data_IF_112640322124
#
_entry.id   IF_112640322124
#
_cell.length_a   1.000
_cell.length_b   1.000
_cell.length_c   1.000
_cell.angle_alpha   90.00
_cell.angle_beta   90.00
_cell.angle_gamma   90.00
#
_symmetry.space_group_name_H-M   'P 1'
#
loop_
_entity.id
_entity.type
_entity.pdbx_description
1 polymer ?
#
# COMPACT_ATOMS: atom_id res chain seq x y z
N UNK A 1 10.32 27.97 -0.21
CA UNK A 1 9.94 27.32 -1.20
C UNK A 1 8.53 28.31 -0.86
N UNK A 2 7.83 28.87 -2.18
CA UNK A 2 6.77 29.74 -1.92
C UNK A 2 5.65 28.96 -2.77
N UNK A 3 5.06 28.67 -1.95
CA UNK A 3 3.73 28.47 -2.80
C UNK A 3 2.81 29.67 -3.57
N UNK A 4 2.59 29.89 -4.66
CA UNK A 4 2.11 31.50 -5.19
C UNK A 4 0.49 30.73 -5.99
N UNK A 5 -0.58 31.35 -5.96
CA UNK A 5 -1.71 30.50 -6.75
C UNK A 5 -1.92 31.86 -7.65
N UNK A 6 -1.78 31.32 -8.95
CA UNK A 6 -2.69 32.41 -10.47
C UNK A 6 -4.30 32.13 -10.51
N UNK A 7 -5.22 32.48 -10.56
CA UNK A 7 -6.29 32.15 -10.84
C UNK A 7 -6.30 32.53 -12.46
N UNK A 8 -7.14 30.99 -13.46
CA UNK A 8 -7.17 31.45 -14.70
C UNK A 8 -8.26 31.99 -14.81
N UNK A 9 -8.60 33.57 -15.03
CA UNK A 9 -9.76 34.51 -15.68
C UNK A 9 -10.24 33.43 -17.11
N UNK A 10 -11.11 33.52 -16.81
CA UNK A 10 -11.90 32.99 -18.33
C UNK A 10 -12.48 34.27 -19.01
N UNK A 11 -10.86 34.95 -19.79
CA UNK A 11 -11.13 35.91 -20.34
C UNK A 11 -10.16 36.11 -21.53
N UNK A 12 -11.04 35.82 -22.66
CA UNK A 12 -10.19 35.62 -24.11
C UNK A 12 -9.25 34.84 -24.70
N UNK A 13 -9.21 33.61 -24.81
CA UNK A 13 -8.94 33.22 -26.22
C UNK A 13 -9.88 32.34 -27.18
N UNK A 14 -10.66 33.06 -28.59
CA UNK A 14 -10.93 32.13 -29.59
C UNK A 14 -11.51 30.82 -29.66
N UNK A 15 -12.30 30.31 -30.02
CA UNK A 15 -13.51 29.13 -30.22
C UNK A 15 -12.51 27.74 -30.84
N UNK A 16 -12.85 27.04 -29.64
CA UNK A 16 -13.09 25.54 -29.85
C UNK A 16 -14.80 25.58 -29.87
N UNK A 17 -15.38 25.97 -30.39
CA UNK A 17 -16.58 24.45 -30.94
C UNK A 17 -16.52 23.22 -30.31
N UNK A 18 -16.75 22.92 -29.26
CA UNK A 18 -17.21 21.64 -28.64
C UNK A 18 -17.78 21.50 -27.23
N UNK A 19 -18.95 22.37 -27.35
CA UNK A 19 -19.01 22.44 -25.69
C UNK A 19 -20.67 22.02 -25.89
N UNK A 20 -21.17 20.57 -26.35
CA UNK A 20 -22.50 19.99 -26.42
C UNK A 20 -22.60 18.92 -25.38
N UNK A 21 -21.29 18.07 -25.22
CA UNK A 21 -21.31 16.91 -24.28
C UNK A 21 -21.29 16.70 -22.75
N UNK A 22 -21.21 18.24 -22.41
CA UNK A 22 -20.74 18.47 -20.52
C UNK A 22 -22.36 18.87 -19.97
N UNK A 23 -23.38 19.40 -20.80
CA UNK A 23 -24.40 20.14 -19.96
C UNK A 23 -25.76 19.06 -19.93
N UNK A 24 -25.24 17.74 -20.59
CA UNK A 24 -26.64 16.79 -20.98
C UNK A 24 -26.42 15.92 -19.77
N UNK A 25 -25.15 16.23 -19.13
CA UNK A 25 -24.64 14.72 -18.41
C UNK A 25 -25.90 15.13 -16.80
N UNK A 26 -25.87 16.22 -17.22
CA UNK A 26 -27.02 17.18 -15.06
C UNK A 26 -27.80 16.77 -15.25
N UNK A 27 -29.04 16.74 -16.68
CA UNK A 27 -30.03 16.67 -16.94
C UNK A 27 -31.05 15.31 -16.79
N UNK A 28 -29.81 14.14 -16.87
CA UNK A 28 -31.09 12.85 -16.81
C UNK A 28 -30.80 12.25 -15.99
N UNK A 29 -30.54 12.70 -14.61
CA UNK A 29 -30.86 12.21 -12.99
C UNK A 29 -32.17 13.05 -12.11
N UNK A 30 -32.77 13.40 -12.84
CA UNK A 30 -33.98 14.06 -12.10
C UNK A 30 -35.28 13.39 -12.83
N UNK A 31 -35.68 12.15 -12.96
CA UNK A 31 -37.33 11.71 -12.88
C UNK A 31 -36.99 10.21 -12.45
N UNK A 32 -37.11 10.17 -11.34
CA UNK A 32 -38.00 9.16 -10.61
C UNK A 32 -38.08 8.94 -9.31
N UNK A 33 -38.56 9.80 -8.16
CA UNK A 33 -38.89 9.03 -7.16
C UNK A 33 -40.27 8.92 -6.66
N UNK A 34 -41.07 8.40 -6.64
CA UNK A 34 -42.54 8.94 -6.36
C UNK A 34 -42.68 8.91 -4.39
N UNK A 35 -43.23 9.50 -3.82
CA UNK A 35 -43.38 9.24 -2.66
C UNK A 35 -44.40 8.34 -2.20
N UNK A 36 -44.59 7.26 -1.41
CA UNK A 36 -45.35 7.06 -0.21
C UNK A 36 -45.04 6.95 0.84
N UNK A 37 -45.43 6.96 1.80
CA UNK A 37 -45.43 7.44 3.40
C UNK A 37 -45.69 5.75 3.96
N UNK A 38 -44.92 5.59 4.74
CA UNK A 38 -46.33 4.72 5.68
C UNK A 38 -45.27 4.49 7.10
N UNK A 39 -45.47 5.38 8.16
CA UNK A 39 -45.07 5.04 9.62
C UNK A 39 -45.21 3.77 10.76
N UNK A 40 -44.35 3.20 11.21
CA UNK A 40 -44.48 3.04 12.59
C UNK A 40 -43.44 2.20 13.65
N UNK A 41 -43.26 2.13 14.51
CA UNK A 41 -42.45 0.95 15.18
C UNK A 41 -43.71 0.74 16.40
N UNK A 42 -43.16 -0.40 17.39
CA UNK A 42 -42.92 -1.48 17.58
C UNK A 42 -43.91 -2.19 18.26
N UNK A 43 -43.81 -3.37 18.74
CA UNK A 43 -43.54 -4.18 19.82
C UNK A 43 -42.97 -5.08 19.97
N UNK A 44 -42.60 -5.51 21.74
CA UNK A 44 -41.54 -6.43 22.30
C UNK A 44 -42.43 -7.56 22.61
N UNK A 45 -41.88 -8.98 22.70
CA UNK A 45 -42.10 -10.05 23.43
C UNK A 45 -40.93 -11.05 23.71
N UNK A 46 -40.67 -11.26 25.27
CA UNK A 46 -40.02 -11.99 25.80
C UNK A 46 -40.44 -14.01 25.71
N UNK A 47 -39.57 -14.68 25.29
CA UNK A 47 -39.57 -15.51 26.41
C UNK A 47 -38.88 -16.40 26.49
N UNK A 48 -38.00 -16.69 27.48
CA UNK A 48 -37.08 -18.20 27.82
C UNK A 48 -37.49 -19.20 27.90
N UNK A 49 -37.17 -20.18 27.46
CA UNK A 49 -37.07 -21.44 28.15
C UNK A 49 -35.27 -22.25 27.64
N UNK A 50 -35.28 -22.63 28.87
CA UNK A 50 -33.85 -23.75 29.24
C UNK A 50 -34.29 -24.92 29.26
N UNK A 51 -33.21 -25.89 28.84
CA UNK A 51 -33.27 -27.14 29.19
C UNK A 51 -31.98 -27.64 28.98
N UNK A 52 -30.96 -28.28 29.68
CA UNK A 52 -29.92 -29.46 29.76
C UNK A 52 -30.60 -30.47 30.36
N UNK A 53 -29.97 -31.52 29.90
CA UNK A 53 -28.50 -32.24 30.23
C UNK A 53 -27.98 -33.22 29.35
N UNK A 54 -26.83 -33.79 29.29
CA UNK A 54 -25.87 -34.53 29.99
C UNK A 54 -24.89 -35.59 29.45
N UNK A 55 -24.11 -36.03 29.93
CA UNK A 55 -23.28 -37.41 29.46
C UNK A 55 -22.25 -37.55 28.82
N UNK A 56 -20.93 -37.85 29.65
CA UNK A 56 -19.38 -38.16 29.36
C UNK A 56 -19.53 -39.75 28.55
N UNK A 57 -18.54 -39.75 27.67
CA UNK A 57 -17.79 -40.97 27.73
C UNK A 57 -16.58 -40.69 26.86
N UNK A 58 -15.17 -41.04 27.60
CA UNK A 58 -13.76 -41.83 26.32
C UNK A 58 -13.78 -43.26 27.11
N UNK A 59 -13.71 -44.17 25.93
CA UNK A 59 -11.88 -43.85 26.13
C UNK A 59 -11.06 -44.63 24.47
N UNK A 60 -9.79 -44.36 24.62
CA UNK A 60 -8.88 -45.48 24.31
C UNK A 60 -8.66 -46.07 22.98
N UNK A 61 -7.36 -46.41 22.12
CA UNK A 61 -6.43 -46.18 22.05
C UNK A 61 -5.49 -47.21 20.95
N UNK A 62 -4.43 -46.61 20.85
CA UNK A 62 -3.29 -48.13 19.83
C UNK A 62 -3.45 -47.40 18.63
N UNK A 63 -2.16 -47.21 17.57
CA UNK A 63 -0.36 -47.85 18.18
C UNK A 63 0.13 -48.00 16.62
N UNK A 64 1.08 -47.28 16.48
CA UNK A 64 2.59 -48.16 15.40
C UNK A 64 2.25 -48.16 14.18
N UNK A 65 3.34 -47.75 13.96
CA UNK A 65 4.72 -47.83 12.74
C UNK A 65 3.71 -47.66 10.99
N UNK A 66 4.14 -47.00 10.42
CA UNK A 66 6.41 -46.61 10.32
C UNK A 66 6.12 -47.00 8.83
N UNK A 67 7.02 -46.44 7.51
CA UNK A 67 7.80 -46.44 6.42
C UNK A 67 8.15 -45.45 6.07
N UNK A 68 9.64 -45.38 5.96
CA UNK A 68 9.92 -44.81 4.99
C UNK A 68 10.07 -45.56 3.46
N UNK A 69 10.20 -44.66 2.33
CA UNK A 69 11.73 -44.49 1.60
C UNK A 69 11.90 -43.25 0.98
N UNK A 70 13.35 -42.66 1.37
CA UNK A 70 14.10 -41.51 0.19
C UNK A 70 13.69 -41.29 -1.27
N UNK A 71 13.14 -40.49 -1.69
CA UNK A 71 14.40 -40.33 -3.03
C UNK A 71 14.30 -38.10 -2.50
N UNK A 72 15.34 -38.70 -2.90
CA UNK A 72 16.94 -37.29 -3.24
C UNK A 72 16.02 -36.72 -4.54
N UNK A 73 15.81 -35.46 -4.34
CA UNK A 73 16.71 -34.34 -5.85
C UNK A 73 16.73 -33.28 -5.02
N UNK A 74 17.95 -32.84 -5.19
CA UNK A 74 18.26 -31.37 -4.79
C UNK A 74 18.52 -30.53 -6.39
N UNK A 75 18.12 -29.43 -6.10
CA UNK A 75 18.31 -28.74 -7.15
C UNK A 75 18.44 -27.48 -6.37
N UNK A 76 20.04 -27.15 -6.56
CA UNK A 76 20.36 -25.40 -6.02
C UNK A 76 20.11 -24.81 -7.36
N UNK A 77 19.87 -23.12 -6.84
CA UNK A 77 20.17 -22.52 -7.33
C UNK A 77 20.28 -21.12 -6.52
N UNK A 78 21.86 -20.68 -6.96
CA UNK A 78 22.08 -19.55 -6.51
C UNK A 78 21.88 -18.47 -6.70
N UNK A 79 21.17 -17.70 -6.02
CA UNK A 79 22.01 -16.07 -6.45
C UNK A 79 23.31 -15.70 -6.27
N UNK A 80 23.47 -14.93 -6.88
CA UNK A 80 25.15 -14.17 -6.65
C UNK A 80 24.77 -13.06 -7.39
N UNK A 81 24.93 -12.12 -6.59
CA UNK A 81 24.43 -10.16 -6.60
C UNK A 81 26.31 -10.02 -5.73
N UNK A 82 27.09 -9.83 -6.66
CA UNK A 82 28.77 -9.11 -6.11
C UNK A 82 28.10 -7.86 -6.31
N UNK A 83 29.28 -7.36 -5.83
CA UNK A 83 29.76 -5.88 -5.32
C UNK A 83 30.72 -6.09 -4.85
N UNK A 84 32.03 -5.29 -4.68
CA UNK A 84 33.06 -4.61 -4.39
C UNK A 84 34.16 -5.43 -3.57
N UNK A 85 35.50 -4.66 -3.82
CA UNK A 85 37.25 -4.28 -3.56
C UNK A 85 38.13 -5.06 -3.99
N UNK A 86 39.08 -4.40 -4.60
CA UNK A 86 40.40 -3.60 -5.24
C UNK A 86 41.07 -4.67 -4.67
N UNK A 87 41.97 -4.92 -5.41
CA UNK A 87 43.76 -4.75 -5.10
C UNK A 87 44.54 -4.73 -6.01
N UNK A 88 45.72 -3.71 -5.93
CA UNK A 88 46.48 -3.18 -6.83
C UNK A 88 47.67 -4.09 -7.55
N UNK A 89 48.36 -3.94 -8.26
CA UNK A 89 49.76 -4.07 -9.33
C UNK A 89 50.76 -4.67 -8.71
N UNK A 90 52.01 -4.86 -9.56
CA UNK A 90 52.15 -4.99 -11.07
C UNK A 90 53.65 -6.22 -11.73
N UNK A 91 53.32 -5.70 -12.98
CA UNK A 91 55.07 -5.82 -13.64
C UNK A 91 54.77 -7.06 -14.28
N UNK A 92 54.79 -7.10 -15.76
CA UNK A 92 56.04 -7.37 -16.61
C UNK A 92 55.80 -7.86 -18.22
N UNK A 93 56.58 -6.54 -18.84
CA UNK A 93 56.08 -6.53 -20.18
C UNK A 93 57.02 -7.77 -21.25
N UNK A 94 57.46 -7.74 -22.35
CA UNK A 94 56.66 -7.68 -23.56
C UNK A 94 56.81 -8.71 -24.53
N UNK A 95 55.92 -9.58 -25.31
CA UNK A 95 56.59 -10.13 -26.93
C UNK A 95 55.45 -10.06 -28.09
N UNK A 96 56.43 -9.50 -28.56
CA UNK A 96 55.72 -8.91 -30.04
C UNK A 96 55.09 -10.02 -31.30
N UNK A 97 54.71 -9.53 -31.83
CA UNK A 97 53.53 -10.99 -32.63
C UNK A 97 52.62 -10.46 -33.72
N UNK A 98 52.77 -10.36 -34.84
CA UNK A 98 51.27 -10.10 -36.05
C UNK A 98 50.10 -9.29 -35.84
N UNK A 99 50.74 -8.39 -36.57
CA UNK A 99 49.58 -7.01 -37.51
C UNK A 99 49.57 -8.26 -38.89
N UNK A 100 48.31 -7.90 -39.29
CA UNK A 100 48.31 -8.84 -40.47
C UNK A 100 46.45 -9.18 -40.92
N UNK A 101 45.94 -8.18 -40.33
CA UNK A 101 44.25 -8.85 -40.70
C UNK A 101 43.43 -7.32 -40.75
N UNK A 102 43.90 -6.36 -40.25
CA UNK A 102 43.13 -4.87 -39.80
C UNK A 102 42.91 -4.15 -41.01
N UNK A 103 43.62 -4.18 -41.92
CA UNK A 103 44.08 -3.30 -42.96
C UNK A 103 43.52 -3.41 -44.48
N UNK A 104 42.96 -4.81 -44.86
CA UNK A 104 43.08 -5.33 -45.54
C UNK A 104 41.52 -5.05 -46.01
N UNK A 105 40.15 -4.91 -44.87
CA UNK A 105 39.31 -4.54 -44.87
C UNK A 105 38.00 -3.64 -45.29
N UNK A 106 39.55 -2.53 -44.57
CA UNK A 106 38.78 -1.25 -44.77
C UNK A 106 38.82 -0.05 -46.12
N UNK A 107 39.42 -0.84 -47.29
CA UNK A 107 39.34 -0.17 -48.49
C UNK A 107 38.70 -0.99 -49.42
N UNK A 108 38.33 -2.22 -49.34
CA UNK A 108 37.58 -2.95 -50.83
C UNK A 108 36.14 -1.96 -50.48
N UNK A 109 35.48 -1.93 -49.65
CA UNK A 109 34.42 -1.61 -49.23
C UNK A 109 33.75 0.13 -49.56
N UNK A 110 34.46 0.96 -49.53
CA UNK A 110 34.33 2.29 -50.26
C UNK A 110 34.17 2.98 -51.32
N UNK A 111 34.41 2.35 -52.62
CA UNK A 111 34.29 2.52 -53.97
C UNK A 111 33.48 1.93 -54.94
N UNK A 112 32.76 1.33 -54.37
CA UNK A 112 31.55 0.69 -55.60
C UNK A 112 30.30 1.12 -55.05
N UNK A 113 29.63 1.83 -53.87
CA UNK A 113 28.26 1.91 -53.89
C UNK A 113 27.63 3.43 -53.94
N UNK A 114 28.95 4.08 -53.88
CA UNK A 114 28.39 5.86 -53.92
C UNK A 114 27.31 6.46 -55.06
N UNK A 115 27.23 5.51 -56.20
CA UNK A 115 26.92 6.19 -57.74
C UNK A 115 26.06 5.85 -57.89
N UNK A 116 25.04 4.43 -57.37
CA UNK A 116 24.23 3.96 -57.98
C UNK A 116 22.98 4.49 -56.59
N UNK A 117 22.91 5.40 -55.72
CA UNK A 117 21.99 5.36 -54.88
C UNK A 117 21.76 7.07 -54.97
N UNK A 118 21.55 7.53 -56.09
CA UNK A 118 21.34 9.43 -55.70
C UNK A 118 20.84 9.53 -57.16
N UNK A 119 20.42 8.65 -57.36
CA UNK A 119 19.53 8.66 -58.55
C UNK A 119 17.98 7.93 -58.75
N UNK A 120 17.45 7.29 -57.47
CA UNK A 120 16.08 6.90 -57.31
C UNK A 120 16.02 7.25 -55.85
N UNK A 121 15.73 8.69 -55.80
CA UNK A 121 15.15 9.21 -54.53
C UNK A 121 14.31 10.59 -54.59
N UNK A 122 14.44 10.62 -55.99
CA UNK A 122 13.29 12.25 -56.36
C UNK A 122 12.41 11.58 -57.22
N UNK A 123 11.64 10.66 -57.05
CA UNK A 123 10.13 10.26 -57.23
C UNK A 123 9.43 9.37 -56.60
N UNK A 124 9.80 9.59 -55.16
CA UNK A 124 8.04 8.29 -54.72
C UNK A 124 7.48 9.71 -53.62
N UNK A 125 6.43 10.11 -53.81
CA UNK A 125 6.23 10.58 -52.42
C UNK A 125 6.00 9.91 -51.26
N UNK A 126 6.99 9.58 -50.65
CA UNK A 126 6.68 9.20 -49.16
C UNK A 126 5.32 9.81 -48.32
N UNK A 127 4.47 9.35 -49.38
CA UNK A 127 3.25 9.66 -47.90
C UNK A 127 3.85 8.40 -46.94
N UNK A 128 4.22 9.44 -45.82
CA UNK A 128 3.57 8.99 -44.56
C UNK A 128 2.21 8.94 -43.90
N UNK A 129 1.62 8.19 -44.93
CA UNK A 129 0.63 7.62 -44.53
C UNK A 129 0.66 7.70 -43.36
N UNK A 130 -0.38 8.39 -42.37
CA UNK A 130 -0.36 8.48 -40.59
C UNK A 130 -1.58 7.71 -40.69
N UNK A 131 -0.97 6.01 -40.31
CA UNK A 131 -2.15 5.05 -40.13
C UNK A 131 -3.00 5.73 -39.21
N UNK A 132 -4.47 5.54 -39.62
CA UNK A 132 -5.54 5.90 -38.96
C UNK A 132 -5.17 5.93 -37.68
N UNK A 133 -5.25 6.19 -36.53
CA UNK A 133 -5.40 5.85 -35.41
C UNK A 133 -6.20 4.84 -35.35
N UNK A 134 -5.79 3.56 -35.06
CA UNK A 134 -6.74 2.49 -34.94
C UNK A 134 -7.82 2.94 -33.91
N UNK A 135 -9.28 2.88 -34.14
CA UNK A 135 -10.18 3.45 -33.82
C UNK A 135 -10.47 2.19 -32.87
N UNK A 136 -10.28 2.36 -31.45
CA UNK A 136 -10.18 1.53 -30.60
C UNK A 136 -11.96 0.68 -30.40
N UNK A 137 -11.53 -0.35 -30.66
CA UNK A 137 -13.23 -1.64 -31.24
C UNK A 137 -14.21 -0.67 -30.41
N UNK A 138 -15.06 -0.59 -30.87
CA UNK A 138 -16.46 -0.20 -30.30
C UNK A 138 -16.83 -0.96 -29.17
N UNK A 139 -17.25 -0.19 -27.81
CA UNK A 139 -17.64 -0.46 -26.17
C UNK A 139 -18.89 -1.71 -26.83
N UNK A 140 -18.63 -2.62 -26.38
CA UNK A 140 -20.10 -3.82 -26.68
C UNK A 140 -21.46 -3.07 -26.14
N UNK A 141 -22.09 -2.93 -26.79
CA UNK A 141 -23.83 -2.56 -26.18
C UNK A 141 -24.14 -3.89 -25.07
N UNK A 142 -22.91 -5.38 -25.09
CA UNK A 142 -23.92 -6.10 -23.73
C UNK A 142 -22.25 -6.12 -23.38
N UNK A 143 -22.14 -6.41 -22.32
CA UNK A 143 -21.09 -7.44 -21.73
C UNK A 143 -21.85 -8.49 -21.19
N UNK A 144 -20.69 -9.94 -20.96
CA UNK A 144 -21.47 -11.23 -20.46
C UNK A 144 -21.80 -10.76 -19.04
N UNK A 145 -22.94 -11.41 -18.54
CA UNK A 145 -22.99 -11.59 -17.21
C UNK A 145 -21.63 -12.14 -16.43
N UNK A 146 -21.33 -10.49 -15.39
CA UNK A 146 -20.32 -10.85 -14.68
C UNK A 146 -20.40 -12.62 -13.83
N UNK A 147 -19.29 -13.38 -13.69
CA UNK A 147 -19.11 -14.23 -12.77
C UNK A 147 -19.34 -13.76 -11.24
N UNK A 148 -20.07 -14.61 -10.88
CA UNK A 148 -20.65 -14.32 -9.25
C UNK A 148 -19.01 -14.52 -8.70
N UNK A 149 -18.71 -14.08 -8.06
CA UNK A 149 -17.28 -14.05 -6.89
C UNK A 149 -18.05 -14.83 -5.76
N UNK A 150 -17.63 -16.29 -5.61
CA UNK A 150 -18.00 -17.08 -4.49
C UNK A 150 -16.53 -16.43 -3.32
N UNK A 151 -17.26 -15.61 -2.09
CA UNK A 151 -16.50 -15.68 -1.19
C UNK A 151 -16.49 -16.79 -0.18
N UNK A 152 -15.24 -16.85 0.39
CA UNK A 152 -15.05 -18.16 0.85
C UNK A 152 -15.48 -18.53 1.77
N UNK A 153 -16.18 -19.30 2.47
CA UNK A 153 -16.79 -19.03 4.20
C UNK A 153 -15.62 -19.53 5.14
N UNK A 154 -15.64 -18.38 6.52
CA UNK A 154 -14.81 -18.51 7.07
C UNK A 154 -15.60 -18.15 8.12
N UNK A 155 -14.93 -18.52 9.75
CA UNK A 155 -15.23 -18.86 10.71
C UNK A 155 -14.77 -17.36 11.52
N UNK A 156 -16.18 -16.96 12.25
CA UNK A 156 -15.86 -15.64 12.88
C UNK A 156 -16.02 -15.72 14.40
N UNK A 157 -15.26 -15.49 15.58
CA UNK A 157 -15.82 -15.34 16.95
C UNK A 157 -15.09 -14.06 17.33
N UNK A 158 -15.61 -13.64 18.66
CA UNK A 158 -15.56 -12.86 19.58
C UNK A 158 -14.67 -13.31 20.93
N UNK A 159 -13.27 -13.44 21.34
CA UNK A 159 -12.71 -13.71 22.59
C UNK A 159 -13.39 -12.77 23.52
N UNK A 160 -13.42 -13.25 24.88
CA UNK A 160 -13.72 -12.50 26.12
C UNK A 160 -13.24 -11.11 26.36
N UNK A 161 -12.11 -10.75 26.07
CA UNK A 161 -11.31 -9.38 25.78
C UNK A 161 -12.12 -8.78 24.60
N UNK A 162 -13.12 -9.47 24.01
CA UNK A 162 -13.56 -8.51 22.94
C UNK A 162 -12.97 -8.39 21.66
N UNK A 163 -11.24 -9.03 21.33
CA UNK A 163 -11.02 -9.11 20.10
C UNK A 163 -12.20 -10.20 19.64
N UNK A 164 -12.09 -9.64 18.04
CA UNK A 164 -12.98 -10.28 16.92
C UNK A 164 -11.63 -10.86 16.15
N UNK A 165 -11.82 -12.29 15.83
CA UNK A 165 -10.99 -12.89 15.00
C UNK A 165 -11.98 -13.20 13.88
N UNK A 166 -10.98 -13.41 12.67
CA UNK A 166 -11.56 -14.08 11.49
C UNK A 166 -10.43 -15.22 11.31
N UNK A 167 -11.10 -16.63 11.03
CA UNK A 167 -9.96 -17.99 10.66
C UNK A 167 -10.70 -18.43 9.19
N UNK A 168 -9.78 -18.35 8.22
CA UNK A 168 -10.24 -19.17 6.77
C UNK A 168 -9.31 -20.11 6.41
N UNK A 169 -9.31 -21.12 6.44
CA UNK A 169 -8.20 -22.36 6.92
C UNK A 169 -8.33 -22.66 5.38
N UNK A 170 -7.13 -23.14 4.91
CA UNK A 170 -5.77 -23.19 3.86
C UNK A 170 -5.19 -23.90 3.68
N UNK A 171 -5.24 -25.27 3.36
CA UNK A 171 -4.30 -25.91 3.32
C UNK A 171 -3.62 -26.31 2.40
N UNK A 172 -3.19 -25.64 1.24
CA UNK A 172 -2.41 -25.63 0.15
C UNK A 172 -1.01 -25.48 -0.10
N UNK A 173 -0.23 -24.34 1.03
CA UNK A 173 0.76 -23.93 0.93
C UNK A 173 1.76 -24.40 2.28
N UNK A 174 0.37 -24.93 3.55
CA UNK A 174 1.76 -25.32 4.42
C UNK A 174 2.22 -24.24 5.08
N UNK A 175 1.41 -23.08 5.16
CA UNK A 175 1.60 -21.49 5.46
C UNK A 175 0.61 -21.22 6.24
N UNK A 176 1.02 -20.41 7.49
CA UNK A 176 -0.17 -19.63 8.22
C UNK A 176 0.18 -18.12 8.55
N UNK A 177 -0.59 -17.40 8.18
CA UNK A 177 -0.56 -15.91 8.17
C UNK A 177 -1.49 -15.16 8.43
N UNK A 178 -0.99 -13.69 9.35
CA UNK A 178 -1.97 -13.25 10.27
C UNK A 178 -1.78 -11.44 10.25
N UNK A 179 -2.77 -10.58 10.39
CA UNK A 179 -2.77 -9.65 10.33
C UNK A 179 -3.95 -9.16 11.72
N UNK A 180 -3.12 -8.56 12.82
CA UNK A 180 -3.95 -7.91 14.03
C UNK A 180 -3.74 -6.59 13.83
N UNK A 181 -5.00 -6.08 13.24
CA UNK A 181 -5.67 -4.28 12.72
C UNK A 181 -5.83 -3.87 14.05
N UNK A 182 -5.45 -2.61 14.57
CA UNK A 182 -5.94 -2.29 15.70
C UNK A 182 -6.64 -0.58 14.93
N UNK A 183 -6.97 0.33 15.54
CA UNK A 183 -7.64 1.25 15.39
C UNK A 183 -6.62 2.21 15.66
N UNK A 184 -6.30 3.48 14.82
CA UNK A 184 -5.23 4.42 15.71
C UNK A 184 -4.48 4.99 14.03
N UNK A 185 -3.40 4.88 13.97
CA UNK A 185 -2.50 5.74 12.64
C UNK A 185 -2.38 7.14 12.89
N UNK A 186 -1.85 7.51 12.40
CA UNK A 186 -1.44 9.31 12.10
C UNK A 186 -2.67 10.06 12.11
N UNK A 187 -4.04 9.34 11.93
CA UNK A 187 -5.07 10.30 11.70
C UNK A 187 -5.20 10.48 13.84
N UNK A 188 -4.71 9.65 14.55
CA UNK A 188 -5.40 9.22 15.56
C UNK A 188 -4.31 10.26 16.78
N UNK A 189 -2.58 10.47 15.87
CA UNK A 189 -1.77 11.97 16.67
C UNK A 189 -2.14 12.88 17.09
N UNK A 190 -1.51 13.28 17.78
CA UNK A 190 -1.69 14.55 18.39
C UNK A 190 -0.78 15.43 18.39
N UNK A 191 -2.10 16.59 17.73
CA UNK A 191 -1.26 17.76 16.63
C UNK A 191 -0.51 18.15 16.74
N UNK A 192 0.63 18.00 18.39
CA UNK A 192 2.12 18.71 18.37
C UNK A 192 3.28 17.48 18.40
N UNK A 193 2.39 16.15 17.92
CA UNK A 193 3.23 14.65 17.78
C UNK A 193 2.96 13.71 16.47
N UNK A 194 3.14 14.71 15.36
CA UNK A 194 3.00 14.68 14.35
C UNK A 194 4.00 13.44 13.68
N UNK A 195 3.62 12.06 13.24
CA UNK A 195 4.95 10.99 12.81
C UNK A 195 4.78 10.32 13.66
N UNK A 196 4.07 10.09 15.12
CA UNK A 196 4.56 9.37 16.38
C UNK A 196 3.92 7.82 15.90
N UNK A 197 3.04 7.41 15.23
CA UNK A 197 2.56 6.41 15.25
C UNK A 197 3.67 5.53 14.07
N UNK A 198 4.03 6.52 12.84
CA UNK A 198 5.05 5.37 12.09
C UNK A 198 6.48 5.11 12.87
N UNK A 199 7.42 6.09 13.84
CA UNK A 199 8.26 6.15 14.67
C UNK A 199 8.03 5.21 15.85
N UNK A 200 6.56 4.72 15.83
CA UNK A 200 5.79 3.78 17.19
C UNK A 200 6.16 2.32 16.39
N UNK A 201 5.60 2.12 15.08
CA UNK A 201 5.70 1.05 14.26
C UNK A 201 6.98 0.33 14.31
N UNK A 202 7.98 1.33 13.83
CA UNK A 202 9.30 0.87 13.71
C UNK A 202 10.12 0.44 14.55
N UNK A 203 9.86 1.00 15.77
CA UNK A 203 10.59 1.02 17.25
C UNK A 203 10.10 -0.01 17.82
N UNK A 204 8.65 -0.53 18.02
CA UNK A 204 8.01 -1.06 18.46
C UNK A 204 8.85 -3.18 17.49
N UNK A 205 8.59 -2.49 16.36
CA UNK A 205 9.13 -4.25 15.79
C UNK A 205 10.33 -3.91 16.22
N UNK A 206 11.41 -2.97 15.82
CA UNK A 206 12.88 -3.25 16.11
C UNK A 206 13.83 -3.17 17.46
N UNK A 207 12.59 -2.83 18.46
CA UNK A 207 12.56 -3.02 19.75
C UNK A 207 13.32 -4.15 20.76
N UNK A 208 12.26 -5.13 19.98
CA UNK A 208 11.82 -6.36 20.77
C UNK A 208 10.97 -6.48 21.84
N UNK A 209 10.76 -7.73 22.47
CA UNK A 209 9.86 -7.82 23.31
C UNK A 209 10.55 -7.44 24.80
N UNK A 210 9.83 -7.60 26.24
CA UNK A 210 10.24 -7.70 27.38
C UNK A 210 11.03 -9.11 27.35
N UNK A 211 10.53 -10.53 26.79
CA UNK A 211 11.04 -11.53 26.90
C UNK A 211 11.94 -11.35 25.48
N UNK A 212 12.15 -11.02 24.82
CA UNK A 212 12.84 -10.59 23.51
C UNK A 212 13.95 -9.57 22.84
N UNK A 213 14.26 -8.95 24.19
CA UNK A 213 14.43 -7.40 23.76
C UNK A 213 15.83 -7.44 22.81
N UNK A 214 15.78 -6.47 22.17
CA UNK A 214 16.79 -6.10 20.98
C UNK A 214 16.81 -7.11 19.70
N UNK A 215 18.11 -7.69 19.71
CA UNK A 215 18.12 -8.86 18.12
C UNK A 215 17.48 -10.08 18.33
N UNK A 216 17.37 -10.25 19.51
CA UNK A 216 16.56 -11.77 20.22
C UNK A 216 15.23 -11.92 18.94
N UNK A 217 14.35 -10.96 19.57
CA UNK A 217 12.97 -11.40 18.32
C UNK A 217 13.50 -12.04 17.12
N UNK A 218 14.77 -11.05 16.28
CA UNK A 218 14.80 -10.97 15.19
C UNK A 218 15.50 -12.55 14.75
N UNK A 219 16.68 -13.24 16.15
CA UNK A 219 17.25 -13.99 16.06
C UNK A 219 16.32 -15.22 16.09
N UNK A 220 15.00 -15.14 16.93
CA UNK A 220 13.56 -15.99 16.98
C UNK A 220 12.92 -16.01 15.91
N UNK A 221 12.81 -15.19 14.80
CA UNK A 221 12.15 -14.95 13.73
C UNK A 221 13.21 -15.68 12.47
N UNK A 222 14.00 -15.78 12.58
CA UNK A 222 15.31 -16.17 11.66
C UNK A 222 15.04 -17.42 11.51
N UNK A 223 14.99 -18.05 12.86
CA UNK A 223 15.24 -19.66 13.36
C UNK A 223 13.90 -20.53 12.74
N UNK A 224 12.46 -19.91 12.99
CA UNK A 224 11.41 -20.01 12.42
C UNK A 224 11.19 -19.80 10.62
N UNK A 225 12.17 -19.37 9.96
CA UNK A 225 12.47 -18.83 8.78
C UNK A 225 10.59 -18.02 8.46
N UNK A 226 10.11 -17.17 9.79
CA UNK A 226 9.06 -16.44 9.79
C UNK A 226 9.41 -14.88 9.56
N UNK A 227 8.24 -14.29 9.10
CA UNK A 227 8.29 -12.72 9.10
C UNK A 227 7.07 -12.11 10.13
N UNK A 228 7.52 -11.47 11.09
CA UNK A 228 6.77 -10.61 11.70
C UNK A 228 7.07 -8.81 11.95
N UNK A 229 5.95 -7.83 11.33
CA UNK A 229 6.08 -6.94 11.16
C UNK A 229 4.88 -5.84 11.47
N UNK A 230 5.66 -4.48 11.88
CA UNK A 230 4.33 -4.01 12.43
C UNK A 230 4.66 -1.88 11.37
N UNK A 231 3.01 -1.84 11.37
CA UNK A 231 3.13 -0.90 10.43
C UNK A 231 2.12 -0.07 10.87
N UNK A 232 2.29 1.15 10.43
CA UNK A 232 1.30 2.36 11.04
C UNK A 232 0.21 2.91 9.88
N UNK A 233 -0.67 2.90 9.16
CA UNK A 233 -1.50 3.48 8.28
C UNK A 233 -2.33 4.86 9.06
N UNK A 234 -2.82 5.37 7.92
CA UNK A 234 -3.66 6.80 8.39
C UNK A 234 -4.73 6.18 9.48
N UNK A 235 -5.36 5.34 9.12
CA UNK A 235 -6.40 4.79 10.80
C UNK A 235 -6.43 3.32 11.04
N UNK A 236 -5.05 2.91 11.23
CA UNK A 236 -4.69 1.57 11.72
C UNK A 236 -3.71 1.53 12.62
N UNK A 237 -2.95 0.87 12.80
CA UNK A 237 -2.14 -0.20 13.41
C UNK A 237 -2.57 -1.80 13.16
N UNK A 238 -1.17 -1.91 12.66
CA UNK A 238 -1.30 -3.49 12.38
C UNK A 238 0.33 -4.31 12.61
N UNK A 239 -0.24 -5.01 12.87
CA UNK A 239 0.81 -6.25 13.64
C UNK A 239 0.68 -7.71 12.22
N UNK A 240 1.52 -8.02 11.63
CA UNK A 240 1.38 -9.14 10.56
C UNK A 240 2.28 -10.10 10.51
N UNK A 241 2.15 -11.30 10.71
CA UNK A 241 2.88 -12.48 10.87
C UNK A 241 2.45 -13.47 9.88
N UNK A 242 4.06 -14.16 9.39
CA UNK A 242 3.86 -15.20 8.28
C UNK A 242 4.48 -16.19 8.91
N UNK A 243 4.33 -17.56 8.89
CA UNK A 243 5.43 -18.75 8.63
C UNK A 243 4.75 -19.79 8.39
N UNK A 244 5.94 -20.59 8.80
CA UNK A 244 5.52 -22.53 9.05
C UNK A 244 4.14 -22.65 9.65
N UNK A 245 3.17 -23.90 9.20
CA UNK A 245 2.02 -23.92 9.89
C UNK A 245 2.28 -24.91 11.09
N UNK A 246 3.15 -25.57 11.27
CA UNK A 246 3.98 -26.32 11.92
C UNK A 246 4.35 -25.11 13.40
N UNK A 247 4.78 -24.49 13.36
CA UNK A 247 5.02 -22.89 14.40
C UNK A 247 4.02 -22.18 14.64
N UNK A 248 2.97 -22.23 14.24
CA UNK A 248 1.41 -20.89 14.58
C UNK A 248 1.97 -21.29 16.24
N UNK A 249 2.00 -22.21 16.53
CA UNK A 249 1.83 -21.75 18.30
C UNK A 249 3.03 -20.52 18.78
N UNK A 250 4.21 -21.05 17.99
CA UNK A 250 5.33 -19.86 18.34
C UNK A 250 4.74 -18.60 18.07
N UNK A 251 4.56 -18.66 16.50
CA UNK A 251 3.95 -16.96 15.96
C UNK A 251 3.21 -16.02 16.53
N UNK A 252 1.91 -17.37 17.08
CA UNK A 252 1.21 -16.71 17.85
C UNK A 252 1.64 -15.81 19.20
N UNK A 253 1.94 -16.63 19.38
CA UNK A 253 3.03 -16.22 21.16
C UNK A 253 3.74 -15.09 21.24
N UNK A 254 4.69 -14.98 20.03
CA UNK A 254 5.02 -13.59 19.10
C UNK A 254 5.09 -12.78 19.17
N UNK A 255 3.45 -12.84 18.37
CA UNK A 255 2.85 -11.65 17.94
C UNK A 255 1.96 -11.14 18.99
N UNK A 256 1.84 -11.74 20.12
CA UNK A 256 1.26 -11.37 21.29
C UNK A 256 2.21 -10.39 22.29
N UNK A 257 3.29 -11.33 22.59
CA UNK A 257 4.35 -10.12 23.15
C UNK A 257 5.10 -8.89 22.63
N UNK A 258 4.93 -9.07 21.21
CA UNK A 258 5.17 -7.61 20.19
C UNK A 258 3.59 -6.75 20.97
N UNK A 259 2.71 -7.52 21.02
CA UNK A 259 1.20 -6.61 20.95
C UNK A 259 1.16 -5.35 22.44
N UNK A 260 1.65 -6.80 23.41
CA UNK A 260 1.62 -5.98 24.87
C UNK A 260 2.40 -6.02 25.73
N UNK A 261 3.81 -6.42 25.30
CA UNK A 261 4.52 -5.99 25.93
C UNK A 261 6.27 -5.71 25.17
N UNK A 262 6.10 -4.52 24.46
CA UNK A 262 7.09 -4.03 23.56
C UNK A 262 8.06 -3.16 24.74
N UNK A 263 9.40 -3.03 24.04
CA UNK A 263 10.49 -2.68 24.95
C UNK A 263 10.85 -1.17 24.74
N UNK A 264 10.20 -1.10 23.79
CA UNK A 264 10.91 0.43 22.84
C UNK A 264 12.36 1.51 23.63
N UNK A 265 12.91 0.39 23.12
CA UNK A 265 14.55 1.15 23.46
C UNK A 265 14.71 2.30 23.15
N UNK A 266 15.28 2.98 23.45
CA UNK A 266 16.11 4.69 23.23
C UNK A 266 17.01 4.50 22.34
N UNK A 267 17.94 3.65 22.11
CA UNK A 267 18.80 3.71 21.00
C UNK A 267 17.94 3.05 19.51
N UNK A 268 16.71 2.20 19.51
CA UNK A 268 15.71 2.38 18.28
C UNK A 268 14.68 3.55 18.17
N UNK A 269 14.76 4.49 19.06
CA UNK A 269 14.04 5.87 18.79
C UNK A 269 15.10 6.35 18.19
N UNK A 270 16.24 6.90 18.59
CA UNK A 270 16.97 7.91 18.49
C UNK A 270 17.78 7.14 16.35
N UNK A 271 17.72 6.24 16.38
CA UNK A 271 18.04 5.33 14.82
C UNK A 271 17.09 6.21 14.57
N UNK A 272 15.74 5.66 14.43
CA UNK A 272 14.53 6.48 13.61
C UNK A 272 14.15 7.64 13.51
N UNK A 273 14.18 8.21 14.97
CA UNK A 273 14.59 9.82 14.60
C UNK A 273 15.68 9.99 13.97
N UNK A 274 16.83 9.82 13.96
CA UNK A 274 17.81 10.07 12.71
C UNK A 274 17.36 10.07 11.83
N UNK A 275 16.27 8.86 11.37
CA UNK A 275 16.22 8.43 10.04
C UNK A 275 14.96 9.43 9.51
N UNK A 276 14.35 9.54 10.14
CA UNK A 276 13.00 10.87 10.01
C UNK A 276 13.58 11.93 9.75
N UNK A 277 14.10 12.60 10.45
CA UNK A 277 14.75 13.96 10.61
C UNK A 277 15.95 13.97 8.92
N UNK A 278 16.57 12.79 8.37
CA UNK A 278 17.36 13.06 7.23
C UNK A 278 16.01 12.80 5.89
N UNK A 279 15.30 12.36 6.40
CA UNK A 279 14.41 12.47 5.18
C UNK A 279 13.27 13.79 5.25
N UNK A 280 12.99 14.70 6.34
CA UNK A 280 12.50 15.34 6.47
C UNK A 280 13.28 16.67 5.70
N UNK A 281 14.74 16.44 5.95
CA UNK A 281 15.56 17.37 5.06
C UNK A 281 15.64 17.34 3.82
N UNK A 282 15.48 16.06 3.45
CA UNK A 282 15.68 15.83 2.17
C UNK A 282 14.14 15.81 1.18
N UNK A 283 13.48 15.89 1.89
CA UNK A 283 11.69 15.80 1.89
C UNK A 283 11.54 16.84 0.48
N UNK A 284 12.38 17.75 -0.11
CA UNK A 284 11.69 18.29 -1.48
C UNK A 284 13.22 18.24 -2.70
N UNK A 285 13.71 16.79 -2.80
CA UNK A 285 14.73 17.03 -3.10
C UNK A 285 14.18 16.33 -4.47
N UNK A 286 13.04 15.33 -4.54
CA UNK A 286 12.22 14.70 -5.40
C UNK A 286 11.22 15.31 -5.87
N UNK A 287 10.89 16.01 -7.05
CA UNK A 287 10.16 16.90 -7.24
C UNK A 287 8.78 16.40 -7.15
N UNK A 288 8.38 14.88 -7.40
CA UNK A 288 7.40 14.41 -7.95
C UNK A 288 6.58 14.61 -6.53
N UNK A 289 7.44 14.34 -5.08
CA UNK A 289 6.53 14.47 -3.73
C UNK A 289 6.08 15.71 -3.51
N UNK A 290 6.41 16.87 -4.14
CA UNK A 290 6.13 18.06 -3.77
C UNK A 290 5.06 19.01 -3.78
N UNK A 291 4.38 18.53 -5.30
CA UNK A 291 2.80 18.81 -5.45
C UNK A 291 1.90 17.98 -5.21
N UNK A 292 2.14 16.66 -4.72
CA UNK A 292 1.18 16.01 -4.53
C UNK A 292 0.64 16.15 -2.61
N UNK A 293 2.23 16.59 -1.74
CA UNK A 293 1.73 17.19 -0.72
C UNK A 293 1.40 18.37 -0.79
N UNK A 294 1.71 19.38 -1.17
CA UNK A 294 0.48 20.53 -1.06
C UNK A 294 -0.27 20.71 -1.75
N UNK A 295 -1.11 19.79 -2.67
CA UNK A 295 -2.23 19.74 -3.27
C UNK A 295 -3.13 18.76 -2.31
N UNK A 296 -2.50 17.83 -1.41
CA UNK A 296 -3.75 17.77 -0.25
C UNK A 296 -3.65 18.65 0.90
N UNK A 297 -2.61 19.39 0.92
CA UNK A 297 -3.00 20.76 1.97
C UNK A 297 -3.77 22.07 1.60
N UNK A 298 -4.44 21.95 -0.05
CA UNK A 298 -4.91 22.91 -0.25
C UNK A 298 -6.15 22.52 -0.62
N UNK A 299 -6.67 20.99 -1.00
CA UNK A 299 -7.80 19.94 -0.81
C UNK A 299 -8.58 19.83 0.38
N UNK A 300 -7.57 19.54 1.46
CA UNK A 300 -8.34 19.18 2.94
C UNK A 300 -7.69 20.61 4.28
N UNK A 301 -7.16 21.26 4.06
CA UNK A 301 -6.55 22.60 4.65
C UNK A 301 -5.19 21.78 5.12
N UNK A 302 -4.26 23.02 5.70
CA UNK A 302 -3.09 22.63 5.72
C UNK A 302 -3.13 22.21 7.13
N UNK A 303 -3.91 21.87 8.32
CA UNK A 303 -4.08 21.49 9.42
C UNK A 303 -5.04 20.21 9.57
N UNK A 304 -5.66 19.70 8.58
CA UNK A 304 -6.47 18.55 8.11
C UNK A 304 -5.37 17.62 8.76
N UNK A 305 -6.28 15.88 9.24
CA UNK A 305 -5.65 14.98 9.58
C UNK A 305 -5.24 14.38 8.13
N UNK A 306 -5.96 14.65 7.51
CA UNK A 306 -5.27 13.76 6.16
C UNK A 306 -4.03 14.61 5.30
N UNK A 307 -3.91 15.95 5.78
CA UNK A 307 -2.40 16.55 4.94
C UNK A 307 -1.66 17.40 6.06
N UNK A 308 -1.95 17.21 7.23
CA UNK A 308 -0.67 17.69 8.07
C UNK A 308 0.76 16.85 7.78
N UNK A 309 1.71 17.17 8.21
CA UNK A 309 3.00 16.43 8.32
C UNK A 309 4.06 16.69 9.03
N UNK A 310 4.92 15.94 9.74
CA UNK A 310 5.22 16.43 10.96
C UNK A 310 6.77 17.30 10.55
N UNK A 311 6.82 17.93 11.06
CA UNK A 311 7.62 19.26 11.55
C UNK A 311 9.14 18.40 12.30
N UNK A 312 10.31 19.24 11.84
CA UNK A 312 11.53 19.10 12.11
C UNK A 312 11.85 18.94 13.74
N UNK A 313 10.92 20.28 14.06
CA UNK A 313 10.60 20.43 15.88
C UNK A 313 10.34 19.36 16.75
N UNK A 314 8.74 18.71 15.93
CA UNK A 314 7.99 17.67 16.44
C UNK A 314 9.02 16.17 16.50
N UNK A 315 9.44 16.12 15.51
CA UNK A 315 10.67 14.57 15.71
C UNK A 315 11.24 14.81 16.72
N UNK A 316 12.04 16.09 16.94
CA UNK A 316 13.40 15.98 17.68
C UNK A 316 12.87 16.18 19.06
N UNK A 317 11.51 16.47 19.13
CA UNK A 317 10.82 16.16 20.67
C UNK A 317 10.04 15.25 21.11
N UNK A 318 10.01 14.20 19.89
CA UNK A 318 9.44 13.14 20.13
C UNK A 318 10.24 12.41 21.41
N UNK A 319 9.34 12.11 22.17
CA UNK A 319 10.35 10.85 23.47
C UNK A 319 9.63 9.48 23.65
N UNK A 320 10.55 8.54 24.36
CA UNK A 320 9.64 7.41 24.52
C UNK A 320 8.81 6.82 25.25
N UNK A 321 8.43 8.22 26.25
CA UNK A 321 7.10 8.34 27.13
C UNK A 321 5.93 8.32 25.80
N UNK A 322 6.35 9.56 24.75
CA UNK A 322 5.26 9.80 23.85
C UNK A 322 4.65 8.34 23.17
N UNK A 323 5.65 7.09 22.55
CA UNK A 323 5.55 5.94 22.17
C UNK A 323 4.70 5.58 22.85
N UNK A 324 5.41 4.52 24.58
CA UNK A 324 4.67 4.39 25.48
C UNK A 324 3.08 4.86 25.63
N UNK A 325 2.98 5.90 26.03
CA UNK A 325 1.58 6.36 25.85
C UNK A 325 0.60 6.41 24.66
N UNK A 326 1.34 6.66 23.35
CA UNK A 326 0.45 5.75 22.00
C UNK A 326 0.41 5.04 22.08
N UNK A 327 0.94 3.67 22.34
CA UNK A 327 1.02 2.38 22.41
C UNK A 327 -0.09 1.91 23.20
N UNK A 328 -0.20 2.47 24.67
CA UNK A 328 -1.12 1.73 25.74
C UNK A 328 -2.58 2.72 25.72
N UNK A 329 -2.58 3.77 24.53
CA UNK A 329 -3.98 4.16 24.42
C UNK A 329 -4.04 3.48 23.08
N UNK A 330 -3.99 3.22 21.83
CA UNK A 330 -4.00 2.47 20.82
C UNK A 330 -4.40 0.79 20.48
N UNK A 331 -3.22 0.26 21.17
CA UNK A 331 -3.04 -0.95 21.12
C UNK A 331 -4.13 -2.33 22.00
N UNK A 332 -5.03 -2.43 22.00
CA UNK A 332 -5.90 -2.77 22.93
C UNK A 332 -6.97 -3.84 22.21
N UNK A 333 -7.51 -5.28 22.15
CA UNK A 333 -7.96 -6.33 21.73
C UNK A 333 -9.34 -5.85 21.69
N UNK A 334 -10.50 -4.78 22.49
CA UNK A 334 -11.55 -4.34 21.99
C UNK A 334 -12.03 -3.52 20.56
N UNK A 335 -11.05 -3.28 20.77
CA UNK A 335 -11.07 -1.94 19.15
C UNK A 335 -9.82 -2.81 18.04
N UNK A 336 -9.59 -4.17 17.81
CA UNK A 336 -9.29 -4.92 17.44
C UNK A 336 -9.47 -5.78 16.48
N UNK A 337 -9.07 -6.08 15.68
CA UNK A 337 -9.47 -7.40 14.34
C UNK A 337 -8.11 -8.05 14.64
N UNK A 338 -8.26 -9.36 14.24
CA UNK A 338 -6.99 -10.55 14.38
C UNK A 338 -8.01 -11.49 13.09
N UNK A 339 -7.43 -11.33 11.64
CA UNK A 339 -7.62 -12.44 10.62
C UNK A 339 -6.04 -13.15 10.76
N UNK A 340 -6.34 -14.32 10.27
CA UNK A 340 -5.63 -15.57 10.05
C UNK A 340 -6.27 -16.37 9.28
N UNK A 341 -5.52 -16.61 7.94
CA UNK A 341 -5.45 -17.47 7.03
C UNK A 341 -4.71 -18.71 7.02
N UNK A 342 -4.35 -19.63 6.12
CA UNK A 342 -4.03 -20.85 5.84
C UNK A 342 -3.54 -22.33 6.55
N UNK A 343 -2.96 -23.05 6.50
CA UNK A 343 -2.80 -24.15 7.25
C UNK A 343 -3.04 -24.42 8.50
N UNK A 344 -4.16 -24.51 8.50
CA UNK A 344 -4.63 -24.85 10.43
C UNK A 344 -6.17 -25.93 10.53
N UNK A 345 -6.36 -26.42 11.50
CA UNK A 345 -7.40 -26.60 11.78
C UNK A 345 -8.45 -25.67 12.69
N UNK A 346 -9.76 -25.39 12.09
CA UNK A 346 -10.00 -24.20 12.89
C UNK A 346 -10.60 -24.01 13.81
N UNK A 347 -11.12 -25.58 14.88
CA UNK A 347 -10.88 -25.58 15.95
C UNK A 347 -9.93 -26.02 17.28
N UNK A 348 -8.59 -26.36 16.71
CA UNK A 348 -7.88 -25.88 17.30
C UNK A 348 -6.65 -24.91 17.10
N UNK A 349 -7.00 -23.92 15.80
CA UNK A 349 -6.66 -22.33 16.03
C UNK A 349 -7.44 -21.84 17.13
N UNK A 350 -8.62 -21.76 16.74
CA UNK A 350 -9.80 -21.28 17.87
C UNK A 350 -9.09 -21.44 19.09
N UNK A 351 -9.16 -22.84 19.55
CA UNK A 351 -8.03 -23.28 21.36
C UNK A 351 -7.09 -22.03 21.22
N UNK A 352 -6.17 -22.59 20.76
CA UNK A 352 -4.73 -21.48 20.19
C UNK A 352 -4.47 -20.43 20.77
N UNK A 353 -5.48 -19.11 19.71
CA UNK A 353 -5.79 -17.64 19.77
C UNK A 353 -6.48 -17.52 21.49
N UNK A 354 -7.63 -18.49 21.89
CA UNK A 354 -8.42 -17.82 23.34
C UNK A 354 -6.82 -18.41 24.26
N UNK A 355 -6.02 -19.47 24.03
CA UNK A 355 -5.30 -19.29 25.20
C UNK A 355 -4.04 -17.98 25.30
N UNK A 356 -3.45 -17.34 23.76
CA UNK A 356 -2.83 -16.78 23.70
C UNK A 356 -2.90 -15.63 24.09
N UNK A 357 -4.38 -15.17 23.06
CA UNK A 357 -4.78 -13.58 23.00
C UNK A 357 -5.85 -13.60 23.93
N UNK A 358 -6.56 -14.02 24.65
CA UNK A 358 -7.39 -14.03 25.84
C UNK A 358 -6.92 -13.45 26.64
N UNK A 359 -5.53 -13.21 27.61
CA UNK A 359 -5.45 -12.90 28.55
C UNK A 359 -4.94 -11.55 28.31
N UNK A 360 -4.53 -11.07 27.21
CA UNK A 360 -4.57 -9.63 26.43
C UNK A 360 -6.02 -8.40 27.46
N UNK A 361 -5.72 -7.64 27.83
CA UNK A 361 -6.39 -6.85 28.44
C UNK A 361 -6.50 -5.20 28.01
N UNK A 362 -7.78 -4.70 27.58
CA UNK A 362 -7.78 -3.38 27.73
C UNK A 362 -7.54 -2.75 28.82
N UNK A 363 -6.41 -1.84 29.04
CA UNK A 363 -6.55 -0.61 30.03
C UNK A 363 -7.76 0.35 30.20
N UNK A 364 -7.72 0.78 31.52
CA UNK A 364 -9.42 1.63 31.85
C UNK A 364 -8.95 3.40 31.26
N UNK A 365 -9.99 3.55 30.84
CA UNK A 365 -9.71 5.23 30.21
C UNK A 365 -9.26 4.87 28.31
N UNK A 366 -9.03 4.08 28.03
CA UNK A 366 -8.45 3.94 26.52
C UNK A 366 -10.00 4.04 25.85
N UNK A 367 -9.55 4.91 24.55
CA UNK A 367 -10.92 5.53 23.41
C UNK A 367 -11.18 3.99 22.79
N UNK A 368 -12.79 4.30 22.47
CA UNK A 368 -12.88 3.20 21.58
C UNK A 368 -12.75 3.18 20.60
N UNK A 369 -12.67 4.52 19.97
CA UNK A 369 -12.30 5.03 18.57
C UNK A 369 -11.55 5.94 18.80
N UNK A 370 -10.53 6.18 17.14
CA UNK A 370 -10.03 7.74 17.27
C UNK A 370 -10.85 9.10 17.28
N UNK A 371 -10.43 10.43 17.49
CA UNK A 371 -11.66 11.55 16.97
C UNK A 371 -12.00 11.36 15.72
N UNK A 372 -13.13 12.07 15.63
CA UNK A 372 -14.12 11.66 14.00
C UNK A 372 -13.65 12.33 13.39
N UNK A 373 -13.58 12.05 11.83
CA UNK A 373 -12.81 12.72 11.11
C UNK A 373 -13.06 14.17 10.77
N UNK A 374 -12.49 14.82 10.91
CA UNK A 374 -13.34 16.43 10.16
C UNK A 374 -14.14 16.24 8.81
N UNK A 375 -15.12 16.60 8.44
CA UNK A 375 -15.90 16.53 7.52
C UNK A 375 -15.25 17.59 6.41
N UNK A 376 -14.39 17.47 5.17
CA UNK A 376 -13.50 18.13 4.67
C UNK A 376 -14.73 18.66 3.79
N UNK A 377 -15.07 20.17 4.07
CA UNK A 377 -16.03 20.84 3.10
C UNK A 377 -15.35 20.69 1.63
N UNK A 378 -15.59 20.61 0.71
CA UNK A 378 -15.34 20.38 -0.57
C UNK A 378 -14.51 21.91 -0.70
N UNK A 379 -13.75 22.24 -1.31
CA UNK A 379 -12.95 23.40 -1.33
C UNK A 379 -14.09 24.58 -2.40
N UNK A 380 -14.66 25.88 -1.96
CA UNK A 380 -15.26 25.99 -2.64
C UNK A 380 -15.79 26.21 -4.42
N UNK A 381 -16.73 26.30 -4.73
CA UNK A 381 -16.95 26.05 -6.02
C UNK A 381 -16.51 27.19 -6.54
N UNK A 382 -15.14 27.33 -7.56
CA UNK A 382 -14.39 28.50 -7.77
C UNK A 382 -13.87 28.14 -9.39
N UNK A 383 -12.89 29.23 -9.88
CA UNK A 383 -12.21 29.07 -10.57
C UNK A 383 -11.03 28.01 -10.85
N UNK A 384 -10.45 27.37 -11.84
CA UNK A 384 -9.68 26.44 -12.01
C UNK A 384 -8.41 27.58 -11.55
N UNK A 385 -7.82 27.12 -10.53
CA UNK A 385 -6.61 28.08 -9.88
C UNK A 385 -5.56 27.08 -10.10
N UNK A 386 -4.34 27.39 -10.77
CA UNK A 386 -2.87 27.15 -10.27
C UNK A 386 -1.96 27.57 -9.64
N UNK A 387 -1.85 26.42 -8.79
CA UNK A 387 -0.33 26.64 -7.45
C UNK A 387 0.52 26.27 -7.99
N UNK A 388 1.65 27.06 -8.28
CA UNK A 388 2.90 26.99 -8.57
C UNK A 388 3.72 26.80 -7.63
N UNK A 389 4.92 25.87 -7.47
CA UNK A 389 5.51 26.20 -6.41
C UNK A 389 7.31 25.67 -7.73
N UNK A 390 7.43 26.93 -6.81
CA UNK A 390 9.32 27.32 -7.55
C UNK A 390 10.82 26.43 -6.76
N UNK A 391 10.98 25.83 -7.72
CA UNK A 391 11.99 24.44 -7.52
C UNK A 391 13.15 25.03 -8.41
N UNK A 392 14.33 26.15 -8.65
CA UNK A 392 15.15 26.30 -9.07
C UNK A 392 15.48 25.37 -9.48
N UNK A 393 16.59 25.21 -10.95
CA UNK A 393 17.30 24.02 -11.10
C UNK A 393 16.62 23.21 -11.83
N UNK A 394 15.03 22.68 -11.31
CA UNK A 394 14.41 21.39 -12.44
C UNK A 394 14.39 21.28 -13.72
N UNK A 395 14.62 20.51 -14.26
CA UNK A 395 15.23 20.07 -15.33
C UNK A 395 13.23 19.74 -16.04
N UNK A 396 12.35 19.27 -14.97
CA UNK A 396 11.40 19.10 -14.70
C UNK A 396 10.43 19.75 -14.68
N UNK A 397 9.19 19.91 -15.06
CA UNK A 397 7.87 19.88 -14.20
C UNK A 397 7.24 19.08 -13.89
N UNK A 398 6.14 19.04 -12.91
CA UNK A 398 5.84 18.06 -12.07
C UNK A 398 4.41 19.03 -11.84
N UNK A 399 3.51 18.07 -12.43
CA UNK A 399 1.73 18.55 -12.35
C UNK A 399 0.93 17.23 -11.95
N UNK A 400 0.23 18.29 -11.21
CA UNK A 400 -1.15 17.03 -10.32
C UNK A 400 -1.78 18.17 -10.34
N UNK A 401 -3.19 17.03 -10.78
CA UNK A 401 -4.46 17.93 -10.68
C UNK A 401 -5.68 16.65 -9.89
N UNK A 402 -6.96 17.44 -9.11
CA UNK A 402 -7.01 16.72 -7.99
C UNK A 402 -8.38 17.11 -7.52
N UNK A 403 -9.10 16.73 -7.19
CA UNK A 403 -10.49 17.12 -6.29
C UNK A 403 -10.38 16.35 -4.82
N UNK A 404 -11.95 16.38 -4.56
CA UNK A 404 -11.87 15.67 -2.86
C UNK A 404 -12.64 14.06 -3.48
N UNK A 405 -12.40 12.93 -3.62
CA UNK A 405 -12.67 11.94 -3.83
C UNK A 405 -14.08 11.73 -2.96
N UNK A 406 -14.89 10.28 -3.17
CA UNK A 406 -15.87 9.75 -2.64
C UNK A 406 -15.21 8.94 -1.37
N UNK A 407 -16.01 8.92 -0.45
CA UNK A 407 -15.44 8.04 0.55
C UNK A 407 -15.66 6.46 0.45
N UNK A 408 -15.49 5.40 1.28
CA UNK A 408 -15.71 4.15 0.72
C UNK A 408 -16.75 3.67 0.76
N UNK A 409 -17.92 4.02 1.35
CA UNK A 409 -18.92 3.71 1.45
C UNK A 409 -19.78 4.49 0.45
N UNK A 410 -19.24 5.23 -0.39
CA UNK A 410 -19.96 5.65 -1.52
C UNK A 410 -20.32 4.81 -2.85
N UNK A 411 -21.19 4.72 -3.27
CA UNK A 411 -21.57 3.63 -4.00
C UNK A 411 -20.83 3.95 -5.49
N UNK A 412 -20.61 4.89 -5.86
CA UNK A 412 -19.81 5.25 -6.78
C UNK A 412 -18.36 4.55 -6.85
N UNK A 413 -17.87 4.48 -5.90
CA UNK A 413 -16.45 4.00 -5.65
C UNK A 413 -15.84 3.30 -6.72
N UNK A 414 -16.07 1.65 -6.85
CA UNK A 414 -15.90 1.17 -7.95
C UNK A 414 -16.39 1.54 -9.14
N UNK A 415 -17.21 2.05 -9.58
CA UNK A 415 -17.35 3.05 -10.66
C UNK A 415 -16.12 3.59 -11.44
N UNK A 416 -15.95 4.62 -10.01
CA UNK A 416 -14.83 5.70 -9.90
C UNK A 416 -13.48 4.55 -10.59
N UNK A 417 -13.70 3.68 -9.74
CA UNK A 417 -11.72 2.81 -9.59
C UNK A 417 -11.68 1.99 -11.42
N UNK A 418 -13.08 1.86 -11.70
CA UNK A 418 -13.05 1.49 -13.01
C UNK A 418 -12.71 2.17 -14.36
N UNK A 419 -13.59 3.54 -13.51
CA UNK A 419 -12.60 4.76 -14.70
C UNK A 419 -11.46 4.96 -14.96
N UNK A 420 -10.85 5.19 -13.89
CA UNK A 420 -9.44 5.24 -13.14
C UNK A 420 -8.98 4.32 -14.02
N UNK A 421 -9.02 3.20 -14.08
CA UNK A 421 -8.08 1.78 -14.50
C UNK A 421 -8.17 1.85 -16.60
N UNK A 422 -8.87 3.21 -17.28
CA UNK A 422 -9.29 2.77 -17.92
C UNK A 422 -8.26 3.79 -18.76
N UNK A 423 -8.38 5.41 -17.82
CA UNK A 423 -7.65 6.26 -18.24
C UNK A 423 -6.01 5.67 -17.85
N UNK A 424 -5.53 5.10 -16.87
CA UNK A 424 -4.50 4.61 -16.34
C UNK A 424 -3.43 3.86 -17.22
N UNK A 425 -2.28 3.31 -16.86
CA UNK A 425 -1.71 1.87 -17.19
C UNK A 425 -1.22 2.04 -18.70
N UNK A 426 -0.01 1.00 -18.96
CA UNK A 426 0.31 0.67 -20.26
C UNK A 426 -0.68 0.66 -21.34
N UNK A 427 -0.67 1.61 -22.32
CA UNK A 427 -1.87 1.29 -23.05
C UNK A 427 -3.18 2.03 -22.76
N UNK A 428 -3.45 2.73 -21.51
CA UNK A 428 -4.31 3.75 -21.29
C UNK A 428 -4.67 5.05 -21.60
N UNK A 429 -5.85 5.63 -21.72
CA UNK A 429 -6.18 6.57 -22.23
C UNK A 429 -4.80 7.85 -22.05
N UNK A 430 -4.36 7.94 -20.79
CA UNK A 430 -3.76 9.36 -20.80
C UNK A 430 -2.17 8.82 -20.88
N UNK A 431 -2.19 7.57 -21.60
CA UNK A 431 -0.30 7.03 -21.54
C UNK A 431 -0.57 7.21 -23.21
N UNK A 432 -1.42 6.66 -23.86
CA UNK A 432 -1.59 7.03 -25.52
C UNK A 432 -1.49 8.15 -26.06
N UNK A 433 -2.21 8.84 -25.46
CA UNK A 433 -2.43 10.60 -25.88
C UNK A 433 -1.40 11.74 -25.43
N UNK A 434 -1.33 11.29 -24.30
CA UNK A 434 -0.35 12.48 -23.56
C UNK A 434 1.13 12.41 -23.52
N UNK A 435 1.42 10.68 -23.60
CA UNK A 435 2.80 10.47 -23.75
C UNK A 435 3.17 9.86 -25.38
N UNK A 436 2.36 8.90 -25.53
CA UNK A 436 2.57 8.21 -26.68
C UNK A 436 2.86 8.91 -28.15
N UNK A 437 1.23 9.72 -28.24
CA UNK A 437 1.14 10.35 -29.54
C UNK A 437 1.32 11.86 -29.11
N UNK A 438 1.35 12.91 -28.42
CA UNK A 438 1.63 14.04 -28.26
C UNK A 438 2.85 14.13 -27.82
N UNK A 439 4.01 13.81 -27.33
CA UNK A 439 5.17 13.81 -26.61
C UNK A 439 5.51 14.81 -25.25
N UNK A 440 4.10 14.76 -24.72
CA UNK A 440 4.06 16.05 -23.58
C UNK A 440 4.73 15.62 -22.47
N UNK A 441 4.67 14.00 -21.93
CA UNK A 441 5.13 13.70 -20.83
C UNK A 441 5.72 12.77 -20.65
N UNK A 442 7.13 12.43 -19.91
CA UNK A 442 7.80 11.20 -20.17
C UNK A 442 7.41 10.14 -19.07
N UNK A 443 6.33 10.78 -17.90
CA UNK A 443 5.31 9.64 -17.07
C UNK A 443 4.01 10.12 -17.08
N UNK A 444 2.69 9.97 -16.76
CA UNK A 444 1.45 10.27 -17.17
C UNK A 444 0.66 9.29 -16.22
N UNK A 445 -0.29 9.86 -15.36
CA UNK A 445 -1.50 8.61 -14.90
C UNK A 445 -2.20 9.13 -13.52
N UNK A 446 -2.70 8.64 -12.85
CA UNK A 446 -3.74 9.27 -12.08
C UNK A 446 -3.90 8.14 -10.92
#
# INVERSE_FOLDING_TARGET
>A
MSVRSLNLDRRSNTSCTNTKAFSEARRVCKCHVMHTNSTARPPVISTQLAVRPGGTSWPREKERKGCRPRVRNVVAMSEMNSDRISRTTPGSSPLTGQMGWKEAWARAFNQGVAAALALAVLASPSHASSLPAQALPPIPSKFPTLREVKVPEYTEMVLSNGLRVFLLEDREVGLVSGNLVMKGGSRAEPADKLGLSAVLAEVQRAGGTLALPDRQLDDALEDLAADLEVNAGPGSLAISVRGLSEDAPRLLDLLNQLATQPVFPESKLERTRARLLSALEHRNDSPGSIPRRELGKILYGKDSVYAREPTIQQVRGMTREDLVAYWSQWERPDAAILGLYGDFDTCQMTALVQATLGTWAPQAGQPSSPPPLPNSEAPPEGPTTVYLVDRPGSQQASVVMGELGPMLDDPDVYSLDTLNSVLNGFGGRLFDQVRSRAGLAYTVGG
#
